data_IF_453010106734
#
_entry.id   IF_453010106734
#
_cell.length_a   1.000
_cell.length_b   1.000
_cell.length_c   1.000
_cell.angle_alpha   90.00
_cell.angle_beta   90.00
_cell.angle_gamma   90.00
#
_symmetry.space_group_name_H-M   'P 1'
#
loop_
_entity.id
_entity.type
_entity.pdbx_description
1 polymer ?
#
# COMPACT_ATOMS: atom_id res chain seq x y z
N UNK A 1 24.34 -12.07 33.70
CA UNK A 1 24.45 -11.78 32.18
C UNK A 1 22.93 -13.03 31.87
N UNK A 2 22.19 -12.34 30.82
CA UNK A 2 21.15 -13.32 30.47
C UNK A 2 21.32 -14.66 30.00
N UNK A 3 20.46 -15.51 30.25
CA UNK A 3 20.46 -17.14 28.80
C UNK A 3 21.05 -16.79 27.84
N UNK A 4 19.93 -15.61 26.63
CA UNK A 4 20.47 -15.65 25.70
C UNK A 4 21.93 -15.29 25.39
N UNK A 5 22.56 -14.61 26.34
CA UNK A 5 24.33 -14.25 26.28
C UNK A 5 24.87 -15.50 25.68
N UNK A 6 24.54 -15.79 27.30
CA UNK A 6 25.58 -17.31 27.73
C UNK A 6 25.41 -18.60 26.55
N UNK A 7 24.13 -18.76 25.40
CA UNK A 7 23.89 -19.61 24.58
C UNK A 7 24.01 -19.29 23.52
N UNK A 8 24.61 -17.47 23.03
CA UNK A 8 25.05 -17.36 21.86
C UNK A 8 26.37 -17.22 22.03
N UNK A 9 27.07 -17.08 23.30
CA UNK A 9 29.03 -17.46 23.40
C UNK A 9 29.09 -19.00 22.99
N UNK A 10 28.15 -19.77 22.95
CA UNK A 10 28.75 -21.09 23.51
C UNK A 10 28.17 -21.73 21.73
N UNK A 11 27.16 -21.45 21.14
CA UNK A 11 26.82 -21.74 20.24
C UNK A 11 27.70 -20.74 18.81
N UNK A 12 28.42 -19.74 18.92
CA UNK A 12 29.08 -19.11 18.16
C UNK A 12 28.02 -18.31 17.15
N UNK A 13 28.49 -17.30 16.14
CA UNK A 13 27.35 -16.73 15.45
C UNK A 13 27.39 -16.93 14.23
N UNK A 14 25.57 -17.06 14.31
CA UNK A 14 25.11 -18.04 13.49
C UNK A 14 24.55 -16.90 11.72
N UNK A 15 24.33 -17.34 10.76
CA UNK A 15 24.61 -16.82 9.58
C UNK A 15 23.13 -16.40 9.40
N UNK A 16 22.45 -16.00 10.11
CA UNK A 16 20.88 -14.96 10.05
C UNK A 16 21.37 -14.34 9.47
N UNK A 17 19.86 -13.29 9.15
CA UNK A 17 19.86 -11.91 8.52
C UNK A 17 19.91 -11.12 9.62
N UNK A 18 20.74 -10.26 9.82
CA UNK A 18 21.00 -9.16 11.29
C UNK A 18 19.06 -8.58 11.40
N UNK A 19 19.24 -8.58 12.42
CA UNK A 19 17.62 -7.33 12.85
C UNK A 19 18.01 -6.11 13.80
N UNK A 20 17.58 -5.37 13.87
CA UNK A 20 17.93 -4.11 14.70
C UNK A 20 17.72 -3.99 15.50
N UNK A 21 18.10 -5.18 16.16
CA UNK A 21 18.36 -5.72 17.94
C UNK A 21 19.71 -6.41 17.80
N UNK A 22 20.80 -6.59 16.56
CA UNK A 22 21.73 -7.20 16.54
C UNK A 22 22.85 -6.33 16.40
N UNK A 23 23.70 -6.24 16.63
CA UNK A 23 25.22 -5.29 16.08
C UNK A 23 25.32 -4.37 17.16
N UNK A 24 26.31 -3.52 16.61
CA UNK A 24 27.05 -2.82 17.50
C UNK A 24 26.33 -1.23 17.59
N UNK A 25 26.65 -0.11 18.63
CA UNK A 25 25.73 0.96 18.56
C UNK A 25 25.57 1.43 17.30
N UNK A 26 26.51 1.44 16.06
CA UNK A 26 26.34 1.97 14.59
C UNK A 26 25.81 1.41 13.83
N UNK A 27 25.18 0.04 14.06
CA UNK A 27 24.27 -0.56 13.00
C UNK A 27 22.78 -0.43 13.01
N UNK A 28 22.23 0.97 12.35
CA UNK A 28 21.38 1.25 12.41
C UNK A 28 20.61 0.64 10.97
N UNK A 29 19.84 -0.81 11.53
CA UNK A 29 19.11 -1.42 9.94
C UNK A 29 18.00 -0.81 9.88
N UNK A 30 16.92 -0.34 10.99
CA UNK A 30 15.56 0.10 10.62
C UNK A 30 14.26 -1.37 10.23
N UNK A 31 13.32 -0.71 10.54
CA UNK A 31 12.19 -1.48 10.19
C UNK A 31 11.22 -1.15 8.78
N UNK A 32 11.69 -0.41 7.95
CA UNK A 32 10.83 -0.14 6.55
C UNK A 32 9.36 0.76 7.01
N UNK A 33 9.67 1.12 8.28
CA UNK A 33 8.95 2.90 8.14
C UNK A 33 8.43 3.72 7.16
N UNK A 34 9.94 3.56 5.98
CA UNK A 34 9.65 4.64 5.19
C UNK A 34 10.59 5.93 5.89
N UNK A 35 11.04 7.21 4.90
CA UNK A 35 11.39 7.72 5.18
C UNK A 35 10.04 9.79 5.55
N UNK A 36 10.11 10.23 6.17
CA UNK A 36 9.29 11.23 6.40
C UNK A 36 9.38 12.53 6.26
N UNK A 37 10.73 12.97 6.03
CA UNK A 37 11.70 13.88 6.42
C UNK A 37 13.53 13.70 6.31
N UNK A 38 13.65 15.01 6.53
CA UNK A 38 15.76 14.83 6.64
C UNK A 38 15.95 15.15 7.82
N UNK A 39 17.41 14.75 8.36
CA UNK A 39 18.21 14.91 9.25
C UNK A 39 18.66 16.27 8.63
N UNK A 40 19.25 17.60 9.36
CA UNK A 40 19.99 18.75 9.63
C UNK A 40 21.26 18.39 9.39
N UNK A 41 22.85 19.01 9.56
CA UNK A 41 23.78 18.68 9.58
C UNK A 41 24.08 18.21 10.88
N UNK A 42 23.41 19.11 12.23
CA UNK A 42 23.26 19.02 13.38
C UNK A 42 22.56 18.05 13.84
N UNK A 43 21.98 16.96 13.47
CA UNK A 43 21.40 15.66 14.04
C UNK A 43 20.44 15.74 14.10
N UNK A 44 19.44 16.45 13.88
CA UNK A 44 17.84 17.53 14.10
C UNK A 44 17.19 16.20 13.12
N UNK A 45 16.09 16.30 12.99
CA UNK A 45 15.06 15.57 12.30
C UNK A 45 13.70 15.97 11.80
N UNK A 46 13.93 16.73 10.03
CA UNK A 46 13.04 17.50 10.03
C UNK A 46 11.28 16.83 9.38
N UNK A 47 10.76 17.28 10.07
CA UNK A 47 9.14 16.66 9.08
C UNK A 47 9.06 17.26 8.47
N UNK A 48 8.89 16.90 6.83
CA UNK A 48 7.97 17.50 5.87
C UNK A 48 6.71 16.75 5.81
N UNK A 49 5.77 17.77 5.48
CA UNK A 49 4.28 17.30 5.18
C UNK A 49 4.26 16.44 3.76
N UNK A 50 4.91 16.96 2.90
CA UNK A 50 4.67 16.39 1.59
C UNK A 50 5.09 14.82 1.78
N UNK A 51 6.32 14.94 2.65
CA UNK A 51 6.21 13.14 2.77
C UNK A 51 5.53 12.43 3.52
N UNK A 52 4.78 13.28 4.43
CA UNK A 52 4.33 12.74 5.73
C UNK A 52 2.65 12.06 5.31
N UNK A 53 1.98 10.38 5.68
CA UNK A 53 1.38 9.89 5.18
C UNK A 53 0.19 10.22 5.94
N UNK A 54 -0.57 10.83 5.44
CA UNK A 54 -2.06 10.99 5.76
C UNK A 54 -3.24 10.38 4.55
N UNK A 55 -3.82 9.62 5.63
CA UNK A 55 -5.19 8.92 5.34
C UNK A 55 -6.13 9.68 5.37
N UNK A 56 -6.93 10.07 3.99
CA UNK A 56 -8.01 10.51 3.84
C UNK A 56 -9.04 9.60 4.16
N UNK A 57 -9.73 10.20 5.10
CA UNK A 57 -10.68 9.29 5.70
C UNK A 57 -12.71 10.11 4.84
N UNK A 58 -13.16 9.38 4.32
CA UNK A 58 -14.12 9.89 3.60
C UNK A 58 -15.81 10.12 4.97
N UNK A 59 -16.65 11.06 4.68
CA UNK A 59 -17.89 10.98 5.74
C UNK A 59 -18.53 9.80 5.24
N UNK A 60 -18.88 8.80 6.60
CA UNK A 60 -19.61 7.39 6.32
C UNK A 60 -20.53 7.35 7.38
N UNK A 61 -21.18 8.84 7.40
CA UNK A 61 -22.62 8.80 8.45
C UNK A 61 -23.85 8.42 7.34
N UNK A 62 -24.63 7.49 7.57
CA UNK A 62 -25.62 6.49 7.13
C UNK A 62 -25.25 6.31 5.79
N UNK A 63 -23.85 5.62 5.87
CA UNK A 63 -23.61 4.75 4.98
C UNK A 63 -24.23 3.10 4.81
N UNK A 64 -24.92 2.76 3.39
CA UNK A 64 -26.27 2.06 3.39
C UNK A 64 -25.00 0.38 3.02
N UNK A 65 -23.73 0.54 2.83
CA UNK A 65 -23.15 -0.83 2.61
C UNK A 65 -22.51 -1.44 4.08
N UNK A 66 -22.64 -2.78 4.65
CA UNK A 66 -21.78 -3.17 5.18
C UNK A 66 -20.59 -4.10 4.87
N UNK A 67 -19.90 -4.18 5.92
CA UNK A 67 -18.43 -5.18 5.89
C UNK A 67 -18.94 -6.32 5.49
N UNK A 68 -20.00 -6.99 5.80
CA UNK A 68 -20.60 -8.37 5.36
C UNK A 68 -22.04 -8.03 3.93
N UNK A 69 -22.07 -9.19 3.23
CA UNK A 69 -23.21 -9.56 2.56
C UNK A 69 -24.14 -10.85 2.80
N UNK A 70 -25.57 -10.37 2.68
CA UNK A 70 -26.53 -11.39 3.12
C UNK A 70 -26.46 -12.86 2.55
N UNK A 71 -26.36 -14.22 2.81
CA UNK A 71 -26.24 -15.16 2.41
C UNK A 71 -27.12 -15.97 1.34
N UNK A 72 -28.29 -14.91 1.18
CA UNK A 72 -29.71 -14.75 0.25
C UNK A 72 -29.05 -14.03 -0.90
N UNK A 73 -28.00 -13.20 -1.15
CA UNK A 73 -27.83 -12.67 -2.15
C UNK A 73 -27.64 -13.44 -3.60
N UNK A 74 -27.74 -13.06 -4.80
CA UNK A 74 -28.31 -13.96 -5.68
C UNK A 74 -26.31 -13.88 -6.20
N UNK A 75 -26.67 -14.94 -6.69
CA UNK A 75 -24.75 -15.67 -7.69
C UNK A 75 -24.60 -14.39 -9.06
N UNK A 76 -23.61 -13.76 -8.84
CA UNK A 76 -23.55 -13.01 -9.76
C UNK A 76 -22.55 -13.70 -10.94
N UNK A 77 -22.34 -13.69 -12.11
CA UNK A 77 -21.29 -13.74 -13.11
C UNK A 77 -19.80 -12.94 -12.83
N UNK A 78 -19.20 -13.39 -12.96
CA UNK A 78 -17.81 -12.60 -12.93
C UNK A 78 -17.10 -12.53 -13.88
N UNK A 79 -17.70 -11.11 -14.29
CA UNK A 79 -17.28 -10.59 -15.92
C UNK A 79 -15.86 -10.00 -15.83
N UNK A 80 -15.31 -10.06 -16.72
CA UNK A 80 -13.38 -9.29 -16.36
C UNK A 80 -13.81 -7.84 -17.14
N UNK A 81 -13.81 -7.01 -16.44
CA UNK A 81 -13.68 -5.54 -16.73
C UNK A 81 -12.29 -5.93 -18.09
N UNK A 82 -12.81 -4.82 -19.20
CA UNK A 82 -12.33 -4.74 -20.42
C UNK A 82 -11.82 -3.40 -20.75
N UNK A 83 -10.57 -2.89 -21.09
CA UNK A 83 -10.47 -2.05 -20.92
C UNK A 83 -11.76 -0.86 -22.14
N UNK A 84 -12.85 -1.76 -22.95
CA UNK A 84 -13.44 -1.11 -24.02
C UNK A 84 -15.00 -0.73 -23.22
N UNK A 85 -14.97 -1.57 -21.86
CA UNK A 85 -16.16 -0.89 -21.33
C UNK A 85 -15.74 0.54 -20.41
N UNK A 86 -14.47 0.80 -20.26
CA UNK A 86 -14.39 2.48 -20.27
C UNK A 86 -15.08 3.42 -20.51
N UNK A 87 -14.88 3.28 -22.41
CA UNK A 87 -15.43 3.91 -23.00
C UNK A 87 -16.88 3.63 -23.40
N UNK A 88 -17.68 2.57 -22.57
CA UNK A 88 -19.30 2.60 -22.73
C UNK A 88 -19.49 4.33 -22.33
N UNK A 89 -20.74 4.53 -22.43
CA UNK A 89 -21.93 5.75 -22.43
C UNK A 89 -22.15 5.69 -20.40
N UNK A 90 -21.91 4.35 -20.14
CA UNK A 90 -22.72 3.94 -18.74
C UNK A 90 -21.73 4.69 -17.78
N UNK A 91 -20.26 4.28 -18.09
CA UNK A 91 -19.44 4.25 -17.66
C UNK A 91 -18.49 5.79 -17.36
N UNK A 92 -18.96 6.46 -18.65
CA UNK A 92 -18.07 7.68 -18.58
C UNK A 92 -19.01 8.53 -19.84
N UNK A 93 -20.28 8.81 -19.15
CA UNK A 93 -21.32 9.83 -20.10
C UNK A 93 -20.68 11.20 -20.50
N UNK A 94 -19.19 11.75 -19.99
CA UNK A 94 -18.61 13.26 -20.89
C UNK A 94 -17.98 13.00 -21.90
N UNK A 95 -18.03 11.75 -22.40
CA UNK A 95 -16.71 11.64 -23.13
C UNK A 95 -17.31 12.12 -24.58
N UNK A 96 -17.00 12.70 -25.40
CA UNK A 96 -17.23 12.85 -26.90
C UNK A 96 -17.33 11.49 -27.40
N UNK A 97 -18.75 11.71 -28.19
CA UNK A 97 -19.21 10.45 -29.03
C UNK A 97 -18.05 9.69 -29.98
N UNK A 98 -17.04 10.86 -31.04
CA UNK A 98 -16.17 10.88 -31.77
C UNK A 98 -15.25 10.25 -31.25
N UNK A 99 -14.76 10.40 -29.80
CA UNK A 99 -13.48 9.86 -28.75
C UNK A 99 -13.93 8.34 -28.47
N UNK A 100 -15.04 8.40 -27.91
CA UNK A 100 -15.48 6.93 -27.51
C UNK A 100 -15.42 5.83 -28.96
N UNK A 101 -15.84 6.23 -29.84
CA UNK A 101 -16.09 5.08 -31.26
C UNK A 101 -14.47 5.25 -31.48
N UNK A 102 -13.59 5.81 -31.79
CA UNK A 102 -12.42 5.57 -31.79
C UNK A 102 -11.30 4.55 -30.74
N UNK A 103 -11.88 4.73 -29.60
CA UNK A 103 -11.45 4.17 -28.60
C UNK A 103 -11.67 2.58 -28.41
N UNK A 104 -13.34 2.65 -28.73
CA UNK A 104 -13.59 0.96 -28.79
C UNK A 104 -13.63 0.57 -29.96
N UNK A 105 -13.02 0.85 -31.05
CA UNK A 105 -12.35 0.86 -32.61
C UNK A 105 -11.24 0.41 -31.92
N UNK A 106 -10.35 0.96 -31.19
CA UNK A 106 -8.58 0.50 -30.93
C UNK A 106 -9.02 -0.61 -29.65
N UNK A 107 -9.77 -0.76 -28.82
CA UNK A 107 -9.46 -1.87 -27.78
C UNK A 107 -10.65 -2.98 -28.43
N UNK A 108 -10.98 -2.94 -29.60
CA UNK A 108 -11.12 -4.29 -30.08
C UNK A 108 -9.96 -4.97 -31.03
N UNK A 109 -8.88 -4.18 -31.05
CA UNK A 109 -7.79 -4.50 -32.00
C UNK A 109 -6.91 -5.49 -31.20
#
# INVERSE_FOLDING_TARGET
MSIQTITGLLRGAARKPLTSKQGNKNFYKGKRSGRMGHWTRKGHYIVEETQKRTFVIPELVDFKLTPFVSPKANETYRNKHVVADYFEEYYNPGLDEDIRIKCLELAKK
#
